data_IF_384488413367
#
_entry.id   IF_384488413367
#
_cell.length_a   1.000
_cell.length_b   1.000
_cell.length_c   1.000
_cell.angle_alpha   90.00
_cell.angle_beta   90.00
_cell.angle_gamma   90.00
#
_symmetry.space_group_name_H-M   'P 1'
#
loop_
_entity.id
_entity.type
_entity.pdbx_description
1 polymer ?
#
# COMPACT_ATOMS: atom_id res chain seq x y z
N UNK A 1 -0.79 -11.45 6.63
CA UNK A 1 -1.28 -10.49 7.37
C UNK A 1 -0.41 -9.91 8.47
N UNK A 2 -0.14 -10.08 9.30
CA UNK A 2 0.77 -9.15 10.76
C UNK A 2 1.97 -9.34 9.90
N UNK A 3 2.89 -10.81 9.15
CA UNK A 3 3.99 -10.34 8.80
C UNK A 3 4.12 -9.59 7.60
N UNK A 4 3.14 -9.40 6.83
CA UNK A 4 2.95 -8.53 5.62
C UNK A 4 2.80 -7.17 5.54
N UNK A 5 2.17 -6.67 6.82
CA UNK A 5 2.32 -5.66 7.65
C UNK A 5 3.45 -4.73 8.24
N UNK A 6 3.93 -5.75 9.10
CA UNK A 6 5.37 -5.69 9.42
C UNK A 6 6.51 -5.39 7.91
N UNK A 7 6.56 -6.10 6.85
CA UNK A 7 7.67 -6.04 6.08
C UNK A 7 7.08 -4.56 5.11
N UNK A 8 6.01 -4.46 5.52
CA UNK A 8 5.44 -3.05 4.62
C UNK A 8 6.13 -1.98 5.45
N UNK A 9 5.76 -2.14 6.54
CA UNK A 9 6.55 -1.36 7.74
C UNK A 9 7.86 -0.62 8.22
N UNK A 10 8.51 -2.43 7.43
CA UNK A 10 10.14 -1.87 7.50
C UNK A 10 10.54 -0.82 6.12
N UNK A 11 9.47 -1.08 4.75
CA UNK A 11 9.78 -0.39 3.77
C UNK A 11 9.25 0.96 3.39
N UNK A 12 8.20 1.14 4.21
CA UNK A 12 7.68 2.28 4.87
C UNK A 12 8.33 3.47 5.43
N UNK A 13 9.18 2.81 6.71
CA UNK A 13 10.13 3.43 7.67
C UNK A 13 11.60 3.74 6.84
N UNK A 14 12.13 2.92 5.69
CA UNK A 14 13.22 3.44 5.43
C UNK A 14 12.79 4.44 4.13
N UNK A 15 11.33 5.03 3.48
CA UNK A 15 11.00 5.77 3.27
C UNK A 15 10.25 7.19 3.77
N UNK A 16 10.16 7.08 4.92
CA UNK A 16 9.78 8.17 6.10
C UNK A 16 10.90 8.33 7.11
N UNK A 17 12.21 7.68 6.26
CA UNK A 17 13.27 8.38 7.30
C UNK A 17 14.24 9.28 6.10
N UNK A 18 14.14 8.71 4.76
CA UNK A 18 14.27 9.81 3.91
C UNK A 18 13.41 10.82 3.56
N UNK A 19 12.27 11.49 4.58
CA UNK A 19 11.42 12.67 4.59
C UNK A 19 11.56 13.32 5.75
N UNK A 20 12.18 12.84 6.75
CA UNK A 20 12.55 13.64 7.83
C UNK A 20 11.50 12.93 9.15
N UNK A 21 11.64 11.82 8.96
CA UNK A 21 9.54 11.81 10.26
C UNK A 21 11.23 10.59 11.26
N UNK A 22 10.87 11.45 12.28
CA UNK A 22 11.68 10.47 13.49
C UNK A 22 10.94 9.36 14.09
N UNK A 23 11.77 8.32 13.92
CA UNK A 23 12.05 6.92 14.83
C UNK A 23 10.76 6.29 15.24
N UNK A 24 9.32 6.13 14.95
CA UNK A 24 8.38 6.07 16.08
C UNK A 24 8.23 4.24 16.11
N UNK A 25 8.16 4.31 17.73
CA UNK A 25 8.12 3.26 17.95
C UNK A 25 6.75 2.48 17.68
N UNK A 26 7.46 0.87 17.57
CA UNK A 26 5.77 0.00 17.49
C UNK A 26 4.91 -0.03 18.18
N UNK A 27 4.90 0.54 19.35
CA UNK A 27 3.82 0.30 20.15
C UNK A 27 3.04 1.86 20.23
N UNK A 28 3.36 3.07 19.58
CA UNK A 28 2.83 4.21 19.26
C UNK A 28 2.48 4.82 17.51
N UNK A 29 2.77 3.65 17.36
CA UNK A 29 2.22 3.37 15.31
C UNK A 29 0.86 3.17 15.03
N UNK A 30 -0.02 4.48 15.30
CA UNK A 30 -1.56 4.37 14.73
C UNK A 30 -1.21 4.12 13.18
N UNK A 31 -1.71 2.65 12.72
CA UNK A 31 -2.04 2.67 11.35
C UNK A 31 -1.55 4.34 10.44
N UNK A 32 -0.99 4.52 9.61
CA UNK A 32 -1.16 5.54 8.80
C UNK A 32 -2.31 5.36 7.96
N UNK A 33 -3.13 6.64 7.80
CA UNK A 33 -4.60 6.54 6.60
C UNK A 33 -4.44 6.32 5.83
N UNK A 34 -5.16 4.93 5.17
CA UNK A 34 -5.08 4.41 3.84
C UNK A 34 -4.13 3.01 4.20
N UNK A 35 -3.02 3.03 4.85
CA UNK A 35 -2.30 1.88 4.99
C UNK A 35 -2.83 0.41 5.04
N UNK A 36 -3.72 0.06 5.45
CA UNK A 36 -4.52 -1.10 5.74
C UNK A 36 -5.27 -1.63 3.96
N UNK A 37 -5.95 -0.64 3.33
CA UNK A 37 -6.05 -0.29 2.15
C UNK A 37 -4.64 -1.12 1.16
N UNK A 38 -3.97 -0.49 1.32
CA UNK A 38 -2.68 -0.74 0.16
C UNK A 38 -1.96 -2.00 0.72
N UNK A 39 -2.31 -2.24 1.85
CA UNK A 39 -1.99 -3.90 2.47
C UNK A 39 -2.55 -4.92 1.88
N UNK A 40 -3.95 -4.68 1.58
CA UNK A 40 -4.91 -5.27 1.14
C UNK A 40 -4.83 -5.77 -0.18
N UNK A 41 -4.22 -4.66 -0.75
CA UNK A 41 -3.96 -4.78 -2.30
C UNK A 41 -2.68 -4.98 -2.99
N UNK A 42 -1.29 -4.73 -1.71
CA UNK A 42 -0.45 -5.68 -1.68
C UNK A 42 -0.36 -7.04 -1.54
N UNK A 43 -1.49 -8.05 -0.58
CA UNK A 43 -1.57 -9.10 -0.19
C UNK A 43 -2.43 -9.78 -1.39
N UNK A 44 -3.34 -9.16 -2.19
CA UNK A 44 -3.99 -9.28 -3.39
C UNK A 44 -3.14 -9.23 -4.56
N UNK A 45 -2.34 -8.80 -4.72
CA UNK A 45 -1.02 -8.90 -6.10
C UNK A 45 -0.28 -10.30 -5.60
N UNK A 46 0.49 -10.34 -4.19
CA UNK A 46 1.19 -10.90 -4.02
C UNK A 46 0.48 -12.72 -4.20
N UNK A 47 -0.85 -12.74 -3.54
CA UNK A 47 -1.72 -13.73 -3.92
C UNK A 47 -1.80 -14.10 -6.01
N UNK A 48 -2.01 -13.11 -6.43
CA UNK A 48 -2.13 -13.27 -8.09
C UNK A 48 -1.26 -13.65 -8.82
N UNK A 49 0.02 -13.08 -7.98
CA UNK A 49 1.48 -13.58 -8.75
C UNK A 49 2.10 -15.03 -8.72
N UNK A 50 1.55 -15.19 -6.91
CA UNK A 50 2.38 -16.20 -6.55
C UNK A 50 2.36 -17.80 -7.71
N UNK A 51 1.70 -17.80 -8.80
CA UNK A 51 1.05 -19.18 -8.87
C UNK A 51 0.49 -20.42 -8.59
N UNK A 52 0.24 -20.13 -7.20
CA UNK A 52 -0.56 -21.02 -6.79
C UNK A 52 -1.83 -21.33 -6.08
N UNK A 53 -2.51 -20.50 -6.94
CA UNK A 53 -4.12 -20.03 -6.87
C UNK A 53 -4.35 -19.66 -8.43
N UNK A 54 -5.31 -21.19 -8.55
CA UNK A 54 -6.21 -19.90 -10.67
C UNK A 54 -6.98 -19.07 -10.49
N UNK A 55 -7.72 -19.33 -9.26
CA UNK A 55 -8.49 -18.56 -8.81
C UNK A 55 -8.42 -17.78 -7.45
N UNK A 56 -8.99 -16.14 -7.24
CA UNK A 56 -8.99 -15.35 -5.93
C UNK A 56 -10.21 -14.98 -6.32
N UNK A 57 -10.92 -15.43 -4.52
CA UNK A 57 -12.25 -14.98 -4.25
C UNK A 57 -11.98 -14.20 -2.99
N UNK A 58 -12.38 -12.80 -3.31
CA UNK A 58 -12.12 -11.72 -2.34
C UNK A 58 -13.64 -11.49 -1.64
N UNK A 59 -13.40 -11.35 -0.31
CA UNK A 59 -15.37 -10.75 0.44
C UNK A 59 -14.63 -8.94 0.13
N UNK A 60 -15.60 -8.59 -0.73
CA UNK A 60 -15.08 -6.93 -0.25
C UNK A 60 -16.32 -6.21 0.35
N UNK A 61 -15.93 -5.34 0.55
CA UNK A 61 -17.06 -4.16 1.33
C UNK A 61 -18.16 -3.92 0.14
N UNK A 62 -19.16 -3.43 0.40
CA UNK A 62 -19.97 -2.52 -0.31
C UNK A 62 -19.32 -1.94 -1.84
N UNK A 63 -20.16 -2.50 -3.23
CA UNK A 63 -19.66 -2.14 -4.39
C UNK A 63 -19.02 -0.45 -4.48
N UNK A 64 -19.50 0.66 -3.87
CA UNK A 64 -18.76 2.24 -3.72
C UNK A 64 -17.42 1.82 -3.39
N UNK A 65 -17.41 1.03 -1.57
CA UNK A 65 -16.24 1.12 -1.47
C UNK A 65 -14.86 -0.04 -1.69
N UNK A 66 -15.78 -0.84 -2.64
CA UNK A 66 -14.66 -1.78 -3.22
C UNK A 66 -14.15 -1.02 -4.16
N UNK A 67 -14.81 -0.27 -5.08
CA UNK A 67 -14.65 0.29 -6.20
C UNK A 67 -13.55 1.62 -5.92
N UNK A 68 -13.93 2.02 -4.63
CA UNK A 68 -12.55 2.98 -4.62
C UNK A 68 -11.47 2.00 -4.13
N UNK A 69 -11.36 0.89 -3.12
CA UNK A 69 -10.16 0.79 -2.74
C UNK A 69 -9.25 -0.38 -4.20
N UNK A 70 -10.32 -0.61 -5.33
CA UNK A 70 -9.36 -1.23 -6.19
C UNK A 70 -8.84 -0.18 -6.85
N UNK A 71 -9.67 1.19 -7.27
CA UNK A 71 -8.94 2.08 -8.38
C UNK A 71 -7.78 2.87 -7.22
N UNK A 72 -7.68 2.69 -6.12
CA UNK A 72 -6.64 3.39 -5.28
C UNK A 72 -5.52 3.49 -6.27
N UNK A 73 -4.65 2.10 -6.60
CA UNK A 73 -3.36 2.31 -7.22
C UNK A 73 -3.24 2.90 -8.62
N UNK A 74 -3.87 3.26 -9.57
CA UNK A 74 -4.45 4.32 -10.40
C UNK A 74 -4.33 5.51 -10.35
N UNK A 75 -5.24 6.22 -9.12
CA UNK A 75 -4.96 7.25 -8.86
C UNK A 75 -3.94 7.78 -7.95
N UNK A 76 -3.30 6.93 -6.97
CA UNK A 76 -2.11 6.72 -6.29
C UNK A 76 -0.99 7.86 -7.64
N UNK A 77 -0.97 6.87 -8.51
CA UNK A 77 -0.06 7.17 -9.85
C UNK A 77 -0.31 8.29 -10.63
N UNK A 78 -1.86 8.75 -10.56
CA UNK A 78 -2.07 9.85 -11.26
C UNK A 78 -1.31 11.05 -10.57
N UNK A 79 -1.87 10.97 -8.71
CA UNK A 79 -1.26 11.93 -8.28
C UNK A 79 0.25 12.04 -7.85
N UNK A 80 0.67 10.90 -7.99
CA UNK A 80 2.39 11.33 -7.72
C UNK A 80 3.26 11.77 -9.07
N UNK A 81 2.77 11.13 -10.22
CA UNK A 81 2.87 11.74 -11.68
C UNK A 81 2.68 13.60 -11.66
N UNK A 82 1.66 14.12 -10.74
CA UNK A 82 1.80 15.46 -10.94
C UNK A 82 2.14 16.13 -10.11
N UNK A 83 2.77 14.92 -8.81
CA UNK A 83 3.56 16.16 -7.70
C UNK A 83 5.18 15.68 -7.61
N UNK A 84 5.59 14.60 -8.78
CA UNK A 84 7.07 14.77 -9.00
C UNK A 84 7.22 15.37 -10.35
N UNK A 85 8.15 16.69 -10.37
CA UNK A 85 8.70 17.01 -11.54
C UNK A 85 9.65 16.23 -12.40
N UNK A 86 9.43 16.20 -13.80
CA UNK A 86 9.66 15.26 -14.65
C UNK A 86 11.49 14.96 -14.57
N UNK A 87 12.21 15.79 -13.77
CA UNK A 87 13.41 15.71 -13.38
C UNK A 87 14.23 14.57 -12.83
N UNK A 88 13.42 13.78 -12.05
CA UNK A 88 13.95 13.16 -10.85
C UNK A 88 13.45 11.76 -11.63
N UNK A 89 13.41 11.33 -13.35
CA UNK A 89 13.32 9.86 -13.82
C UNK A 89 14.97 9.59 -14.67
N UNK A 90 15.85 10.11 -13.76
CA UNK A 90 17.36 9.68 -14.74
C UNK A 90 17.63 8.75 -13.80
#
# INVERSE_FOLDING_TARGET
FRADLAAFQDRAASVLDLLGAARLDAEEVTPLPGAEELALLRALRDAAFSDRFDLLVVDLPAAPQALALLALPAELRRYLRRLLPPERQA
#
